data_IF_959925762407
#
_entry.id   IF_959925762407
#
_cell.length_a   1.000
_cell.length_b   1.000
_cell.length_c   1.000
_cell.angle_alpha   90.00
_cell.angle_beta   90.00
_cell.angle_gamma   90.00
#
_symmetry.space_group_name_H-M   'P 1'
#
loop_
_entity.id
_entity.type
_entity.pdbx_description
1 polymer ?
#
# COMPACT_ATOMS: atom_id res chain seq x y z
N UNK A 1 35.91 59.47 24.68
CA UNK A 1 34.52 59.02 23.85
C UNK A 1 34.33 57.98 23.11
N UNK A 2 35.45 57.62 22.35
CA UNK A 2 35.71 56.92 21.17
C UNK A 2 35.78 55.13 21.18
N UNK A 3 36.29 54.93 22.32
CA UNK A 3 36.71 53.65 22.46
C UNK A 3 35.73 52.92 23.24
N UNK A 4 34.31 53.51 23.57
CA UNK A 4 33.66 52.48 23.59
C UNK A 4 32.47 51.85 23.41
N UNK A 5 32.40 52.02 21.93
CA UNK A 5 31.54 51.60 20.87
C UNK A 5 32.32 50.45 19.99
N UNK A 6 33.46 50.47 19.91
CA UNK A 6 34.20 49.23 19.33
C UNK A 6 34.09 47.44 19.97
N UNK A 7 33.69 47.95 21.68
CA UNK A 7 33.84 46.89 21.91
C UNK A 7 32.41 46.25 22.17
N UNK A 8 31.18 46.78 21.58
CA UNK A 8 29.94 46.50 21.66
C UNK A 8 29.67 45.91 19.95
N UNK A 9 30.50 46.46 19.14
CA UNK A 9 30.25 45.38 17.58
C UNK A 9 31.42 44.35 17.39
N UNK A 10 32.34 44.04 18.63
CA UNK A 10 32.97 42.78 18.48
C UNK A 10 32.20 41.84 19.44
N UNK A 11 31.30 42.03 20.19
CA UNK A 11 30.24 40.71 21.02
C UNK A 11 29.39 40.45 19.85
N UNK A 12 28.67 41.51 19.46
CA UNK A 12 27.61 41.03 18.43
C UNK A 12 28.14 40.17 17.15
N UNK A 13 29.24 39.86 16.58
CA UNK A 13 29.97 39.09 15.39
C UNK A 13 30.54 37.60 16.34
N UNK A 14 30.52 37.65 17.51
CA UNK A 14 30.60 36.40 18.08
C UNK A 14 29.09 35.33 18.28
N UNK A 15 28.31 36.18 18.28
CA UNK A 15 26.82 35.30 18.54
C UNK A 15 25.87 34.83 16.95
N UNK A 16 26.46 34.79 16.04
CA UNK A 16 26.31 34.05 14.47
C UNK A 16 26.70 33.02 14.08
N UNK A 17 27.36 32.72 14.93
CA UNK A 17 28.28 31.29 14.26
C UNK A 17 27.74 30.09 15.36
N UNK A 18 27.08 30.06 15.94
CA UNK A 18 26.43 28.50 16.51
C UNK A 18 25.02 28.48 16.04
N UNK A 19 24.58 28.61 14.51
CA UNK A 19 23.44 27.86 14.33
C UNK A 19 23.64 27.02 12.98
N UNK A 20 24.81 26.41 12.90
CA UNK A 20 24.86 24.78 11.90
C UNK A 20 24.42 23.69 12.57
N UNK A 21 22.71 23.98 12.73
CA UNK A 21 22.65 23.11 13.37
C UNK A 21 22.70 21.53 12.12
N UNK A 22 23.23 20.46 12.70
CA UNK A 22 23.29 19.41 11.80
C UNK A 22 21.76 18.94 11.34
N UNK A 23 21.36 19.20 10.30
CA UNK A 23 20.11 18.31 9.78
C UNK A 23 20.54 17.05 9.64
N UNK A 24 20.59 16.29 10.61
CA UNK A 24 20.42 14.87 10.61
C UNK A 24 19.00 14.67 9.39
N UNK A 25 19.51 14.72 8.44
CA UNK A 25 18.30 14.02 7.06
C UNK A 25 18.55 12.29 7.53
N UNK A 26 17.39 12.34 8.21
CA UNK A 26 16.95 10.77 8.02
C UNK A 26 16.72 10.17 6.80
N UNK A 27 17.47 9.41 6.34
CA UNK A 27 17.12 8.77 4.85
C UNK A 27 16.21 7.77 5.19
N UNK A 28 15.39 8.11 4.89
CA UNK A 28 13.75 7.51 4.50
C UNK A 28 14.33 6.39 3.57
N UNK A 29 14.13 4.83 3.63
CA UNK A 29 14.53 4.48 3.14
C UNK A 29 13.09 3.92 1.83
N UNK A 30 13.57 4.02 0.78
CA UNK A 30 12.31 4.13 -0.01
C UNK A 30 12.29 2.83 -0.22
N UNK A 31 10.65 2.95 -0.54
CA UNK A 31 9.99 1.82 -1.01
C UNK A 31 9.55 1.55 -2.14
N UNK A 32 9.93 0.26 -2.41
CA UNK A 32 9.23 -0.36 -3.83
C UNK A 32 8.08 -1.02 -3.66
N UNK A 33 7.18 -0.38 -4.76
CA UNK A 33 5.75 -0.60 -4.54
C UNK A 33 5.46 -1.84 -5.93
N UNK A 34 5.10 -2.78 -5.77
CA UNK A 34 4.96 -3.65 -7.28
C UNK A 34 3.81 -4.14 -6.75
N UNK A 35 2.97 -4.95 -8.24
CA UNK A 35 1.92 -5.61 -8.10
C UNK A 35 1.82 -6.69 -7.26
N UNK A 36 1.06 -7.52 -6.67
CA UNK A 36 1.30 -8.88 -6.35
C UNK A 36 1.04 -10.31 -7.16
N UNK A 37 1.95 -11.29 -7.00
CA UNK A 37 1.05 -12.07 -7.64
C UNK A 37 0.36 -12.91 -7.53
N UNK A 38 -1.08 -12.94 -8.31
CA UNK A 38 -2.11 -13.96 -7.79
C UNK A 38 -2.00 -15.06 -8.08
N UNK A 39 -2.08 -16.14 -6.68
CA UNK A 39 -2.19 -17.83 -7.36
C UNK A 39 -3.66 -18.22 -7.50
N UNK A 40 -4.56 -17.18 -6.44
CA UNK A 40 -6.36 -18.09 -6.23
C UNK A 40 -7.03 -16.95 -6.16
N UNK A 41 -8.47 -16.82 -6.81
CA UNK A 41 -9.23 -15.98 -6.26
C UNK A 41 -10.48 -16.61 -6.25
N UNK A 42 -11.42 -16.60 -5.43
CA UNK A 42 -13.01 -17.77 -5.16
C UNK A 42 -14.05 -16.00 -4.83
N UNK A 43 -14.87 -16.52 -5.21
CA UNK A 43 -16.23 -15.35 -5.39
C UNK A 43 -16.91 -16.57 -4.29
N UNK A 44 -17.04 -16.20 -3.04
CA UNK A 44 -18.23 -17.02 -2.03
C UNK A 44 -19.12 -15.68 -1.50
N UNK A 45 -20.77 -16.34 -1.56
CA UNK A 45 -21.66 -16.05 -1.38
C UNK A 45 -22.61 -16.36 -0.05
N UNK A 46 -22.43 -15.59 0.96
CA UNK A 46 -22.29 -15.24 2.49
C UNK A 46 -24.35 -15.79 2.30
N UNK A 47 -24.55 -16.45 2.63
CA UNK A 47 -26.06 -16.97 3.46
C UNK A 47 -26.72 -16.16 4.10
N UNK A 48 -27.09 -14.79 3.69
CA UNK A 48 -27.78 -13.75 4.38
C UNK A 48 -28.99 -13.33 3.26
N UNK A 49 -29.64 -12.42 3.77
CA UNK A 49 -30.65 -11.83 3.38
C UNK A 49 -30.29 -10.17 3.10
N UNK A 50 -30.31 -9.53 2.21
CA UNK A 50 -29.68 -10.03 0.90
C UNK A 50 -28.25 -10.73 1.00
N UNK A 51 -28.17 -11.38 0.09
CA UNK A 51 -27.18 -12.27 -0.03
C UNK A 51 -25.74 -11.39 -0.24
N UNK A 52 -24.40 -11.59 0.16
CA UNK A 52 -23.35 -11.04 0.51
C UNK A 52 -22.00 -11.72 -0.32
N UNK A 53 -21.35 -10.53 -1.06
CA UNK A 53 -20.29 -11.51 -1.89
C UNK A 53 -19.27 -10.93 -1.18
N UNK A 54 -18.15 -11.89 -0.95
CA UNK A 54 -16.84 -11.97 -0.75
C UNK A 54 -16.01 -12.53 -1.80
N UNK A 55 -14.71 -11.90 -2.40
CA UNK A 55 -13.58 -12.20 -2.43
C UNK A 55 -12.63 -12.99 -2.03
N UNK A 56 -11.78 -14.49 -1.82
CA UNK A 56 -11.28 -14.73 -1.21
C UNK A 56 -9.63 -14.53 -2.43
N UNK A 57 -9.01 -13.71 -1.90
CA UNK A 57 -7.26 -13.65 -3.04
C UNK A 57 -6.35 -14.54 -2.22
N UNK A 58 -5.49 -15.21 -2.65
CA UNK A 58 -4.16 -15.55 -2.33
C UNK A 58 -3.06 -15.48 -2.86
N UNK A 59 -2.50 -14.35 -2.33
CA UNK A 59 -1.43 -13.60 -3.35
C UNK A 59 0.21 -14.15 -2.89
N UNK A 60 1.47 -14.01 -3.93
CA UNK A 60 2.49 -14.59 -3.46
C UNK A 60 3.19 -12.97 -2.56
N UNK A 61 4.08 -13.54 -2.14
CA UNK A 61 5.08 -12.58 -1.13
C UNK A 61 6.88 -13.02 -1.61
N UNK A 62 7.55 -12.25 -2.99
CA UNK A 62 8.80 -12.86 -3.22
C UNK A 62 10.09 -12.63 -3.04
N UNK A 63 10.19 -12.67 -1.43
CA UNK A 63 11.23 -12.68 -0.80
C UNK A 63 10.55 -12.77 0.96
N UNK A 64 12.02 -12.19 1.75
CA UNK A 64 11.33 -12.09 2.90
C UNK A 64 11.31 -10.73 3.48
N UNK A 65 11.28 -9.67 2.69
CA UNK A 65 11.14 -8.37 2.85
C UNK A 65 10.25 -7.86 2.43
N UNK A 66 9.64 -8.34 1.67
CA UNK A 66 8.54 -8.15 1.05
C UNK A 66 6.84 -8.39 1.51
N UNK A 67 6.22 -7.26 1.84
CA UNK A 67 5.05 -7.45 2.73
C UNK A 67 3.85 -6.93 1.82
N UNK A 68 2.43 -7.26 2.06
CA UNK A 68 1.12 -6.76 1.88
C UNK A 68 1.23 -5.17 1.70
N UNK A 69 0.93 -4.76 0.49
CA UNK A 69 0.75 -3.10 0.63
C UNK A 69 -0.46 -2.56 0.88
N UNK A 70 -1.31 -2.75 -0.21
CA UNK A 70 -2.42 -2.14 -0.02
C UNK A 70 -3.65 -2.81 -1.23
N UNK A 71 -4.70 -2.63 -1.51
CA UNK A 71 -5.95 -3.57 -1.93
C UNK A 71 -6.75 -2.35 -2.35
N UNK A 72 -7.20 -2.40 -3.94
CA UNK A 72 -8.30 -0.79 -3.98
C UNK A 72 -9.28 -1.95 -4.69
N UNK A 73 -10.31 -1.75 -4.49
CA UNK A 73 -11.52 -1.91 -5.26
C UNK A 73 -12.41 -1.13 -6.38
N UNK A 74 -12.32 -1.15 -7.65
CA UNK A 74 -13.47 -0.11 -8.66
C UNK A 74 -14.19 -0.77 -9.49
N UNK A 75 -14.91 -0.62 -9.36
CA UNK A 75 -16.75 -0.92 -9.98
C UNK A 75 -17.17 -0.24 -11.37
N UNK A 76 -17.00 -0.87 -12.11
CA UNK A 76 -17.80 -0.46 -13.14
C UNK A 76 -19.12 -1.16 -13.61
N UNK A 77 -20.28 -0.68 -14.00
CA UNK A 77 -20.89 -1.82 -14.45
C UNK A 77 -20.90 -3.21 -13.54
N UNK A 78 -20.65 -4.43 -14.77
CA UNK A 78 -20.91 -5.67 -14.22
C UNK A 78 -19.13 -6.68 -13.88
N UNK A 79 -18.24 -5.51 -14.02
CA UNK A 79 -16.68 -5.29 -14.08
C UNK A 79 -16.34 -4.97 -12.45
N UNK A 80 -15.66 -5.92 -11.90
CA UNK A 80 -14.79 -5.31 -10.50
C UNK A 80 -13.70 -5.40 -10.56
N UNK A 81 -13.13 -4.46 -10.87
CA UNK A 81 -11.80 -4.35 -10.22
C UNK A 81 -10.63 -4.62 -9.13
N UNK A 82 -9.81 -5.43 -9.08
CA UNK A 82 -9.33 -5.18 -7.33
C UNK A 82 -7.84 -4.94 -8.09
N UNK A 83 -7.07 -3.99 -7.69
CA UNK A 83 -5.83 -4.07 -7.70
C UNK A 83 -4.96 -4.47 -5.99
N UNK A 84 -4.16 -5.42 -6.09
CA UNK A 84 -3.30 -5.78 -5.06
C UNK A 84 -2.09 -5.49 -5.27
N UNK A 85 -1.40 -5.01 -4.25
CA UNK A 85 0.01 -4.31 -4.17
C UNK A 85 0.50 -5.21 -2.87
N UNK A 86 2.27 -4.79 -3.21
CA UNK A 86 3.17 -5.26 -2.52
C UNK A 86 4.08 -3.91 -2.30
N UNK A 87 4.81 -4.08 -0.92
CA UNK A 87 5.64 -3.17 -0.76
C UNK A 87 7.23 -3.85 -0.55
N UNK A 88 7.96 -3.45 -0.99
CA UNK A 88 9.74 -3.82 -0.01
C UNK A 88 10.74 -2.42 -0.01
N UNK A 89 11.73 -2.36 1.14
CA UNK A 89 12.65 -1.73 1.27
C UNK A 89 13.74 -1.54 0.27
N UNK A 90 13.57 -0.59 -0.87
CA UNK A 90 14.15 -0.63 -2.18
C UNK A 90 16.19 -0.91 -1.77
N UNK A 91 16.43 -2.24 -2.24
CA UNK A 91 17.77 -2.27 -1.95
C UNK A 91 18.07 -3.34 -0.96
N UNK A 92 17.29 -3.78 -0.18
CA UNK A 92 17.06 -4.85 1.03
C UNK A 92 17.90 -6.07 0.60
N UNK A 93 18.31 -6.40 1.52
CA UNK A 93 19.37 -7.75 1.13
C UNK A 93 18.15 -8.97 2.09
N UNK A 94 17.53 -9.44 1.10
CA UNK A 94 16.90 -10.68 1.96
C UNK A 94 16.61 -11.78 1.59
N UNK A 95 16.29 -12.68 2.56
CA UNK A 95 16.56 -14.32 2.24
C UNK A 95 14.83 -14.49 1.38
N UNK A 96 15.57 -15.47 0.35
CA UNK A 96 14.86 -15.74 -0.89
C UNK A 96 13.81 -16.82 -0.53
N UNK A 97 12.91 -16.54 0.36
CA UNK A 97 11.91 -17.05 1.01
C UNK A 97 10.57 -16.84 0.60
N UNK A 98 10.34 -17.63 -0.59
CA UNK A 98 8.80 -17.21 -1.10
C UNK A 98 7.71 -17.61 0.16
N UNK A 99 6.82 -16.77 0.23
CA UNK A 99 5.68 -16.69 1.20
C UNK A 99 4.35 -16.40 0.37
N UNK A 100 3.12 -15.91 1.17
CA UNK A 100 2.04 -15.49 0.32
C UNK A 100 1.40 -15.24 1.83
N UNK A 101 0.20 -14.28 1.25
CA UNK A 101 -0.58 -13.69 2.01
C UNK A 101 -2.45 -13.96 1.71
N UNK A 102 -3.19 -14.13 2.94
CA UNK A 102 -4.69 -14.03 1.85
C UNK A 102 -5.19 -13.02 2.64
N UNK A 103 -6.61 -12.57 1.76
CA UNK A 103 -7.28 -11.33 2.08
C UNK A 103 -8.86 -11.43 1.49
N UNK A 104 -9.61 -11.54 2.69
CA UNK A 104 -11.45 -11.50 2.39
C UNK A 104 -11.85 -10.30 1.74
N UNK A 105 -12.26 -9.79 0.76
CA UNK A 105 -12.49 -8.59 0.01
C UNK A 105 -14.02 -8.76 0.18
N UNK A 106 -14.89 -7.87 0.86
CA UNK A 106 -16.02 -7.75 1.01
C UNK A 106 -16.62 -7.01 -0.03
N UNK A 107 -17.36 -7.17 -0.95
CA UNK A 107 -18.36 -6.50 -2.21
C UNK A 107 -19.72 -6.28 -1.77
N UNK A 108 -20.17 -6.73 -0.73
CA UNK A 108 -21.27 -6.25 -0.08
C UNK A 108 -22.42 -7.37 -0.80
N UNK A 109 -23.60 -6.66 -1.34
CA UNK A 109 -24.77 -6.95 -1.39
C UNK A 109 -25.66 -6.32 -2.80
N UNK A 110 -24.72 -5.05 -3.26
CA UNK A 110 -25.51 -3.97 -4.40
C UNK A 110 -24.97 -4.65 -5.65
N UNK A 111 -25.94 -6.05 -6.00
CA UNK A 111 -25.90 -6.35 -7.03
C UNK A 111 -27.68 -7.07 -7.80
N UNK A 112 -27.60 -7.11 -8.73
CA UNK A 112 -28.76 -7.56 -9.70
C UNK A 112 -29.22 -8.89 -9.40
N UNK A 113 -29.82 -9.75 -8.96
CA UNK A 113 -30.06 -10.97 -9.19
C UNK A 113 -30.11 -11.68 -10.72
N UNK A 114 -29.79 -12.55 -10.58
CA UNK A 114 -29.48 -13.06 -12.18
C UNK A 114 -28.81 -12.81 -13.12
N UNK A 115 -27.78 -11.77 -13.00
CA UNK A 115 -26.61 -11.07 -13.33
C UNK A 115 -25.35 -11.72 -13.18
N UNK A 116 -24.45 -12.01 -14.13
CA UNK A 116 -23.40 -11.94 -13.90
C UNK A 116 -22.10 -11.16 -13.99
N UNK A 117 -21.43 -11.12 -13.19
CA UNK A 117 -20.48 -10.29 -13.10
C UNK A 117 -19.25 -11.02 -13.11
N UNK A 118 -17.91 -9.96 -13.37
CA UNK A 118 -16.74 -10.51 -13.56
C UNK A 118 -15.44 -9.62 -12.49
N UNK A 119 -14.76 -10.40 -12.15
CA UNK A 119 -14.08 -10.46 -11.03
C UNK A 119 -12.20 -10.29 -11.76
N UNK A 120 -11.84 -8.86 -11.46
CA UNK A 120 -10.30 -9.46 -12.06
C UNK A 120 -9.36 -8.74 -11.00
N UNK A 121 -8.42 -9.37 -10.73
CA UNK A 121 -7.81 -9.52 -9.83
C UNK A 121 -6.08 -9.40 -10.16
N UNK A 122 -5.46 -8.58 -10.57
CA UNK A 122 -4.52 -7.74 -10.97
C UNK A 122 -4.29 -8.89 -12.69
N UNK A 123 -5.76 -8.90 -13.30
CA UNK A 123 -5.34 -9.46 -14.36
C UNK A 123 -5.63 -11.17 -14.52
N UNK A 124 -5.80 -11.79 -13.24
CA UNK A 124 -7.10 -13.35 -12.78
C UNK A 124 -7.87 -12.50 -12.84
N UNK A 125 -8.17 -13.45 -13.60
CA UNK A 125 -9.97 -13.30 -13.66
C UNK A 125 -11.03 -14.29 -13.29
N UNK A 126 -12.20 -13.90 -12.96
CA UNK A 126 -13.40 -15.22 -12.68
C UNK A 126 -14.57 -14.49 -12.54
N UNK A 127 -15.89 -14.87 -12.57
CA UNK A 127 -17.31 -14.20 -12.98
C UNK A 127 -17.67 -15.09 -11.30
N UNK A 128 -19.24 -14.48 -11.21
CA UNK A 128 -19.73 -15.32 -10.37
C UNK A 128 -21.27 -14.52 -10.97
N UNK A 129 -22.63 -15.72 -10.74
CA UNK A 129 -23.70 -15.26 -11.06
C UNK A 129 -24.53 -14.76 -9.65
N UNK A 130 -24.97 -13.37 -9.12
CA UNK A 130 -25.49 -12.68 -8.21
C UNK A 130 -26.68 -13.59 -7.75
N UNK A 131 -27.14 -14.46 -7.22
CA UNK A 131 -28.51 -15.35 -6.89
C UNK A 131 -29.38 -14.13 -6.91
#
# INVERSE_FOLDING_TARGET
>A
MRAKLSLIALVFTALVMAAVGCEYSASEKEIEIRLAPIHEIQANIAESYPPQIFVYIKGGLADSCTTFHELKTERSGDRIKITVTTQRPKGAICAQVYGFFEKNVALGSDFVSGKTYMVDVNGVTMSFMYP
#
